data_IF_258703723838
#
_entry.id   IF_258703723838
#
_cell.length_a   1.000
_cell.length_b   1.000
_cell.length_c   1.000
_cell.angle_alpha   90.00
_cell.angle_beta   90.00
_cell.angle_gamma   90.00
#
_symmetry.space_group_name_H-M   'P 1'
#
loop_
_entity.id
_entity.type
_entity.pdbx_description
1 polymer ?
#
# COMPACT_ATOMS: atom_id res chain seq x y z
N UNK A 1 -3.83 23.02 22.25
CA UNK A 1 -4.86 23.44 21.03
C UNK A 1 -4.70 22.66 19.79
N UNK A 2 -3.45 22.44 19.15
CA UNK A 2 -3.02 21.34 18.19
C UNK A 2 -3.40 20.03 18.12
N UNK A 3 -3.09 19.42 19.29
CA UNK A 3 -3.81 18.21 19.15
C UNK A 3 -4.87 17.60 18.90
N UNK A 4 -5.91 18.40 19.59
CA UNK A 4 -7.27 18.63 19.85
C UNK A 4 -8.13 19.00 18.57
N UNK A 5 -7.28 19.66 17.97
CA UNK A 5 -7.37 19.97 16.17
C UNK A 5 -7.55 18.72 15.37
N UNK A 6 -6.09 17.85 15.61
CA UNK A 6 -5.86 16.60 15.22
C UNK A 6 -6.66 15.59 15.24
N UNK A 7 -7.49 15.35 16.81
CA UNK A 7 -8.12 14.50 16.94
C UNK A 7 -9.01 14.54 16.39
N UNK A 8 -9.72 15.71 16.09
CA UNK A 8 -10.99 15.66 14.93
C UNK A 8 -10.93 16.12 14.08
N UNK A 9 -10.26 16.17 13.21
CA UNK A 9 -9.82 15.72 11.89
C UNK A 9 -10.07 14.32 11.67
N UNK A 10 -8.80 13.65 12.75
CA UNK A 10 -9.25 11.97 12.58
C UNK A 10 -10.54 11.26 12.74
N UNK A 11 -11.26 12.20 13.67
CA UNK A 11 -12.87 11.40 13.44
C UNK A 11 -13.25 11.75 12.44
N UNK A 12 -13.65 12.81 11.91
CA UNK A 12 -14.09 12.97 10.50
C UNK A 12 -13.71 11.98 9.20
N UNK A 13 -12.34 11.36 9.35
CA UNK A 13 -12.14 10.61 8.61
C UNK A 13 -12.56 9.07 9.04
N UNK A 14 -12.14 8.89 10.02
CA UNK A 14 -12.93 7.40 10.61
C UNK A 14 -14.40 7.28 10.20
N UNK A 15 -15.23 8.38 10.66
CA UNK A 15 -16.72 8.36 10.42
C UNK A 15 -17.43 8.04 8.57
N UNK A 16 -15.95 8.64 7.89
CA UNK A 16 -16.36 8.95 6.28
C UNK A 16 -15.34 7.73 6.16
N UNK A 17 -14.52 6.87 6.08
CA UNK A 17 -14.21 6.02 5.93
C UNK A 17 -14.85 4.44 6.27
N UNK A 18 -15.83 4.59 7.87
CA UNK A 18 -16.62 3.83 8.20
C UNK A 18 -18.07 3.62 7.11
N UNK A 19 -18.32 4.84 6.95
CA UNK A 19 -19.34 4.78 5.92
C UNK A 19 -19.23 4.55 4.15
N UNK A 20 -18.00 4.90 3.92
CA UNK A 20 -17.30 4.63 2.27
C UNK A 20 -17.25 3.22 2.13
N UNK A 21 -17.31 2.55 3.39
CA UNK A 21 -17.35 1.11 2.85
C UNK A 21 -18.25 0.57 3.43
N UNK A 22 -19.40 0.49 4.12
CA UNK A 22 -20.64 0.36 4.52
C UNK A 22 -21.39 0.63 3.53
N UNK A 23 -21.38 1.61 3.14
CA UNK A 23 -22.38 1.68 1.35
C UNK A 23 -22.23 2.31 0.48
N UNK A 24 -20.72 2.49 -0.09
CA UNK A 24 -20.55 2.55 -1.02
C UNK A 24 -20.32 4.65 -0.87
N UNK A 25 -18.36 5.08 -1.33
CA UNK A 25 -18.73 6.10 -1.88
C UNK A 25 -19.79 7.47 -2.52
N UNK A 26 -20.33 6.86 -3.25
CA UNK A 26 -21.78 7.50 -3.96
C UNK A 26 -22.84 7.75 -3.01
N UNK A 27 -22.95 6.83 -2.14
CA UNK A 27 -24.26 7.31 -1.25
C UNK A 27 -24.04 7.96 -0.45
N UNK A 28 -22.67 8.06 0.59
CA UNK A 28 -22.37 8.71 1.70
C UNK A 28 -22.31 10.25 1.29
N UNK A 29 -23.13 11.23 2.37
CA UNK A 29 -22.93 12.29 2.09
C UNK A 29 -22.34 12.96 3.34
N UNK A 30 -22.16 14.58 3.30
CA UNK A 30 -21.14 15.21 4.02
C UNK A 30 -21.92 15.48 4.91
N UNK A 31 -23.34 15.43 5.17
CA UNK A 31 -24.44 15.58 6.32
C UNK A 31 -24.30 14.20 7.03
N UNK A 32 -24.01 12.87 6.49
CA UNK A 32 -23.83 11.51 7.08
C UNK A 32 -23.07 11.38 7.61
N UNK A 33 -21.94 12.10 7.06
CA UNK A 33 -20.36 12.41 7.88
C UNK A 33 -20.80 12.90 9.09
N UNK A 34 -21.06 14.01 9.22
CA UNK A 34 -20.91 14.49 10.33
C UNK A 34 -21.75 14.27 11.35
N UNK A 35 -23.09 13.80 11.32
CA UNK A 35 -23.76 13.08 11.95
C UNK A 35 -22.85 12.20 13.01
N UNK A 36 -22.55 11.43 11.92
CA UNK A 36 -21.88 10.14 12.43
C UNK A 36 -20.63 10.47 13.10
N UNK A 37 -20.13 11.66 12.98
CA UNK A 37 -18.92 11.89 14.18
C UNK A 37 -19.13 12.69 15.26
N UNK A 38 -20.57 13.08 15.36
CA UNK A 38 -21.12 13.60 16.70
C UNK A 38 -20.76 15.37 16.31
N UNK A 39 -21.06 16.13 14.74
CA UNK A 39 -20.45 17.14 14.80
C UNK A 39 -21.69 18.17 13.85
N UNK A 40 -21.47 19.19 13.77
CA UNK A 40 -22.25 20.58 13.10
C UNK A 40 -21.96 20.18 11.63
N UNK A 41 -22.68 20.10 10.76
CA UNK A 41 -21.98 20.52 9.03
C UNK A 41 -20.75 21.64 9.18
N UNK A 42 -21.63 22.47 9.26
CA UNK A 42 -20.35 23.66 9.52
C UNK A 42 -18.96 22.97 10.13
N UNK A 43 -18.91 22.66 11.26
CA UNK A 43 -17.42 22.05 11.53
C UNK A 43 -16.90 21.43 10.78
N UNK A 44 -17.83 19.94 9.95
CA UNK A 44 -17.05 18.94 9.31
C UNK A 44 -16.52 20.53 7.69
N UNK A 45 -17.05 21.45 7.28
CA UNK A 45 -17.40 21.85 6.29
C UNK A 45 -15.78 22.73 6.39
N UNK A 46 -15.25 23.25 7.59
CA UNK A 46 -13.65 23.89 8.47
C UNK A 46 -13.11 22.98 8.05
N UNK A 47 -13.05 21.68 7.82
CA UNK A 47 -11.57 20.81 7.82
C UNK A 47 -11.80 20.01 6.69
N UNK A 48 -12.89 20.05 6.02
CA UNK A 48 -12.93 19.21 4.52
C UNK A 48 -13.88 19.77 3.65
N UNK A 49 -13.42 20.08 2.36
CA UNK A 49 -14.15 21.04 1.33
C UNK A 49 -15.28 20.43 0.91
N UNK A 50 -15.18 19.13 0.71
CA UNK A 50 -15.56 18.05 -0.43
C UNK A 50 -15.16 16.54 0.63
N UNK A 51 -16.23 15.51 -0.23
CA UNK A 51 -16.54 14.08 0.52
C UNK A 51 -14.23 13.58 -0.23
N UNK A 52 -14.10 14.26 -1.60
CA UNK A 52 -13.39 13.81 -2.25
C UNK A 52 -11.76 14.00 -1.46
N UNK A 53 -11.77 15.29 -0.53
CA UNK A 53 -10.40 15.19 0.20
C UNK A 53 -10.68 14.69 1.52
N UNK A 54 -12.14 14.17 2.26
CA UNK A 54 -12.28 13.25 3.37
C UNK A 54 -11.41 11.85 2.71
N UNK A 55 -11.62 11.20 1.68
CA UNK A 55 -11.51 10.24 1.29
C UNK A 55 -10.05 10.07 0.27
N UNK A 56 -9.42 11.02 0.45
CA UNK A 56 -7.93 11.01 0.15
C UNK A 56 -7.43 11.05 1.27
N UNK A 57 -7.59 11.82 2.15
CA UNK A 57 -6.82 11.55 3.79
C UNK A 57 -7.78 9.98 4.43
N UNK A 58 -8.43 9.37 4.28
CA UNK A 58 -8.38 8.00 4.67
C UNK A 58 -7.83 7.78 3.84
N UNK A 59 -7.26 7.16 2.79
CA UNK A 59 -6.58 6.47 1.50
C UNK A 59 -5.09 6.82 2.29
N UNK A 60 -5.30 8.00 2.62
CA UNK A 60 -3.47 8.16 3.59
C UNK A 60 -3.61 7.50 4.83
N UNK A 61 -4.63 7.69 5.76
CA UNK A 61 -4.33 7.12 6.71
C UNK A 61 -4.45 5.83 6.86
N UNK A 62 -5.20 4.78 6.32
CA UNK A 62 -5.08 3.47 5.78
C UNK A 62 -3.54 3.35 5.56
N UNK A 63 -2.99 3.76 4.55
CA UNK A 63 -1.28 3.18 4.09
C UNK A 63 -0.34 4.20 5.26
N UNK A 64 -1.05 4.94 6.54
CA UNK A 64 0.25 5.05 7.25
C UNK A 64 0.82 4.29 8.19
N UNK A 65 2.04 3.83 8.41
CA UNK A 65 2.97 3.32 9.31
C UNK A 65 3.21 2.36 7.98
N UNK A 66 2.71 1.51 7.13
CA UNK A 66 3.33 0.59 6.46
C UNK A 66 4.51 1.48 5.33
N UNK A 67 3.75 2.16 5.06
CA UNK A 67 4.93 3.18 3.79
C UNK A 67 6.29 3.82 4.40
N UNK A 68 6.13 3.80 6.22
CA UNK A 68 7.19 4.32 7.17
C UNK A 68 8.38 2.37 7.44
N UNK A 69 7.43 1.54 7.51
CA UNK A 69 8.10 0.14 7.63
C UNK A 69 8.38 -0.30 5.90
N UNK A 70 8.26 0.14 4.62
CA UNK A 70 8.85 -0.13 3.76
C UNK A 70 9.85 0.31 3.61
N UNK A 71 10.05 2.24 3.95
CA UNK A 71 11.03 3.28 3.55
C UNK A 71 12.17 2.34 4.96
N UNK A 72 12.22 2.13 5.64
CA UNK A 72 13.24 1.51 6.72
C UNK A 72 13.63 -0.14 6.29
N UNK A 73 12.79 -0.56 5.83
CA UNK A 73 13.86 -2.20 5.01
C UNK A 73 14.53 -1.57 3.83
N UNK A 74 14.91 -0.67 3.49
CA UNK A 74 16.20 -0.06 2.85
C UNK A 74 17.59 -0.33 3.21
N UNK A 75 16.96 -0.66 4.67
CA UNK A 75 18.68 0.34 5.51
C UNK A 75 19.61 -1.19 5.39
N UNK A 76 20.59 -1.27 5.22
CA UNK A 76 21.60 -2.24 5.69
C UNK A 76 21.38 -3.66 5.52
N UNK A 77 22.05 -4.65 4.99
CA UNK A 77 22.13 -5.89 4.82
C UNK A 77 22.42 -6.56 3.30
N UNK A 78 22.63 -8.02 3.48
CA UNK A 78 22.83 -8.37 2.31
C UNK A 78 21.50 -8.26 1.14
N UNK A 79 21.63 -8.39 -0.45
CA UNK A 79 20.53 -8.23 -1.21
C UNK A 79 19.47 -9.44 -0.59
N UNK A 80 19.52 -10.67 -0.44
CA UNK A 80 18.27 -11.22 0.18
C UNK A 80 17.95 -10.40 1.45
N UNK A 81 18.13 -10.20 2.58
CA UNK A 81 18.19 -9.71 3.86
C UNK A 81 17.01 -8.17 3.22
N UNK A 82 17.42 -7.21 2.35
CA UNK A 82 17.21 -6.28 1.96
C UNK A 82 15.63 -6.64 1.50
N UNK A 83 15.91 -7.70 0.23
CA UNK A 83 14.42 -7.71 -0.16
C UNK A 83 13.18 -8.59 0.73
N UNK A 84 13.80 -9.53 1.82
CA UNK A 84 13.16 -9.96 2.35
C UNK A 84 12.70 -9.27 3.45
N UNK A 85 13.00 -8.41 3.95
CA UNK A 85 12.52 -6.92 4.48
C UNK A 85 11.53 -6.36 3.72
N UNK A 86 11.81 -6.06 2.79
CA UNK A 86 10.83 -5.28 1.84
C UNK A 86 9.41 -5.83 1.51
N UNK A 87 9.91 -7.35 1.43
CA UNK A 87 8.63 -8.25 0.76
C UNK A 87 7.46 -8.43 2.10
N UNK A 88 8.53 -8.90 3.01
CA UNK A 88 7.62 -8.43 4.63
C UNK A 88 6.81 -7.20 5.01
N UNK A 89 7.77 -5.94 4.89
CA UNK A 89 6.90 -4.69 5.03
C UNK A 89 5.92 -4.25 4.39
N UNK A 90 5.90 -5.18 2.94
CA UNK A 90 4.88 -4.70 1.57
C UNK A 90 3.73 -5.38 2.08
N UNK A 91 3.72 -7.02 2.19
CA UNK A 91 2.93 -7.68 2.45
C UNK A 91 1.78 -7.34 4.22
N UNK A 92 2.69 -6.67 4.55
CA UNK A 92 2.41 -6.25 5.76
C UNK A 92 1.46 -4.94 5.70
N UNK A 93 1.46 -4.61 4.99
CA UNK A 93 0.58 -3.05 4.42
C UNK A 93 -0.64 -3.59 3.84
N UNK A 94 -0.17 -4.83 2.64
CA UNK A 94 -1.20 -4.86 1.52
C UNK A 94 -2.22 -5.80 2.10
N UNK A 95 -1.62 -6.99 2.85
CA UNK A 95 -2.95 -7.89 3.62
C UNK A 95 -3.68 -7.04 4.78
N UNK A 96 -3.74 -5.83 4.94
CA UNK A 96 -4.05 -5.11 6.40
C UNK A 96 -5.35 -5.28 5.62
N UNK A 97 -6.32 -5.67 6.64
CA UNK A 97 -7.98 -5.66 6.72
C UNK A 97 -8.48 -4.37 5.83
N UNK A 98 -8.18 -3.22 6.77
CA UNK A 98 -8.41 -2.10 6.20
C UNK A 98 -7.74 -1.82 5.20
N UNK A 99 -6.67 -1.64 4.36
CA UNK A 99 -6.22 -2.15 3.48
C UNK A 99 -7.16 -2.92 1.90
N UNK A 100 -7.39 -3.79 2.73
CA UNK A 100 -8.19 -4.81 1.77
C UNK A 100 -9.60 -3.91 1.54
N UNK A 101 -10.02 -3.42 2.91
CA UNK A 101 -11.43 -2.84 2.75
C UNK A 101 -11.39 -1.46 1.37
N UNK A 102 -10.62 -0.52 1.48
CA UNK A 102 -10.55 0.50 0.23
C UNK A 102 -10.04 -0.02 -1.10
N UNK A 103 -9.44 -1.14 -1.16
CA UNK A 103 -9.25 -1.96 -2.34
C UNK A 103 -10.37 -2.35 -3.11
N UNK A 104 -11.63 -3.13 -2.07
CA UNK A 104 -12.53 -3.51 -2.77
C UNK A 104 -13.58 -2.49 -3.30
N UNK A 105 -13.41 -1.37 -2.15
CA UNK A 105 -14.35 -0.46 -2.48
C UNK A 105 -14.26 0.28 -3.45
N UNK A 106 -12.70 0.20 -3.94
CA UNK A 106 -12.74 1.07 -5.21
C UNK A 106 -12.92 0.76 -6.37
N UNK A 107 -12.53 -0.90 -6.19
CA UNK A 107 -13.09 -1.88 -7.51
C UNK A 107 -14.55 -1.73 -7.50
N UNK A 108 -15.50 -1.78 -6.36
CA UNK A 108 -16.65 -1.45 -6.65
C UNK A 108 -17.13 0.15 -7.76
N UNK A 109 -16.44 0.83 -7.14
CA UNK A 109 -16.89 2.37 -7.88
C UNK A 109 -16.06 2.49 -8.71
N UNK A 110 -14.82 2.39 -9.36
CA UNK A 110 -13.88 2.58 -10.37
C UNK A 110 -14.87 3.03 -11.60
N UNK A 111 -15.75 1.96 -11.66
CA UNK A 111 -16.61 2.47 -13.46
C UNK A 111 -17.74 3.75 -12.97
N UNK A 112 -18.26 4.14 -12.33
CA UNK A 112 -18.97 5.35 -11.32
C UNK A 112 -17.86 6.37 -10.94
N UNK A 113 -17.17 6.31 -10.61
CA UNK A 113 -16.21 7.43 -9.99
C UNK A 113 -14.69 7.26 -9.77
N UNK A 114 -14.23 7.52 -11.76
CA UNK A 114 -12.95 7.13 -12.28
C UNK A 114 -11.76 8.51 -11.21
N UNK A 115 -12.00 9.02 -10.46
CA UNK A 115 -11.73 10.54 -10.03
C UNK A 115 -11.11 9.66 -8.57
N UNK A 116 -11.65 8.51 -8.34
CA UNK A 116 -11.54 7.72 -7.13
C UNK A 116 -10.45 6.78 -7.04
N UNK A 117 -10.42 6.00 -8.31
CA UNK A 117 -9.24 5.41 -8.66
C UNK A 117 -7.93 6.09 -8.70
N UNK A 118 -8.01 7.18 -9.39
CA UNK A 118 -6.69 8.33 -9.45
C UNK A 118 -6.59 8.44 -7.70
N UNK A 119 -7.09 9.06 -7.27
CA UNK A 119 -6.83 9.71 -5.70
C UNK A 119 -6.32 7.84 -5.18
N UNK A 120 -6.77 7.19 -5.14
CA UNK A 120 -6.38 5.95 -4.31
C UNK A 120 -4.73 6.02 -4.66
N UNK A 121 -4.80 5.39 -6.57
CA UNK A 121 -3.40 4.74 -6.70
C UNK A 121 -2.60 6.07 -6.55
N UNK A 122 -2.86 7.23 -6.36
CA UNK A 122 -1.08 8.21 -6.23
C UNK A 122 -1.18 8.51 -4.79
N UNK A 123 -1.91 8.16 -3.73
CA UNK A 123 -1.67 7.78 -2.49
C UNK A 123 -1.57 6.65 -1.81
N UNK A 124 -1.59 5.86 -2.48
CA UNK A 124 -1.06 4.13 -1.83
C UNK A 124 -0.05 3.67 -2.70
N UNK A 125 -0.86 2.93 -3.70
CA UNK A 125 -0.13 1.94 -4.91
C UNK A 125 1.39 2.82 -5.36
N UNK A 126 1.25 4.00 -5.96
CA UNK A 126 1.99 4.59 -6.61
C UNK A 126 3.32 4.77 -5.37
N UNK A 127 3.31 4.92 -4.23
CA UNK A 127 3.91 5.74 -3.33
C UNK A 127 4.75 4.24 -2.89
N UNK A 128 4.30 2.71 -2.59
CA UNK A 128 4.50 1.85 -2.50
C UNK A 128 5.76 1.47 -3.35
N UNK A 129 5.19 1.58 -4.95
CA UNK A 129 5.39 0.96 -5.62
C UNK A 129 7.16 2.22 -5.79
N UNK A 130 7.22 3.52 -6.24
CA UNK A 130 7.86 3.89 -5.90
C UNK A 130 9.22 3.47 -4.62
N UNK A 131 8.92 3.31 -3.39
CA UNK A 131 9.99 2.60 -2.40
C UNK A 131 10.41 1.64 -2.61
N UNK A 132 10.03 0.16 -3.35
CA UNK A 132 10.32 -0.68 -4.36
C UNK A 132 11.12 -0.23 -4.85
N UNK A 133 10.78 0.60 -6.04
CA UNK A 133 11.75 0.63 -7.07
C UNK A 133 13.14 1.45 -6.50
N UNK A 134 13.31 2.47 -5.27
CA UNK A 134 14.01 2.54 -4.87
C UNK A 134 15.34 1.84 -4.42
N UNK A 135 14.33 1.08 -3.72
CA UNK A 135 15.67 -0.36 -2.93
C UNK A 135 15.83 -0.95 -4.11
N UNK A 136 15.29 -1.45 -5.29
CA UNK A 136 16.06 -2.12 -6.28
C UNK A 136 17.50 -1.54 -6.88
N UNK A 137 16.76 -0.52 -7.16
CA UNK A 137 18.10 0.69 -8.38
C UNK A 137 19.02 0.72 -6.80
N UNK A 138 19.12 0.98 -5.83
CA UNK A 138 20.44 0.92 -4.99
C UNK A 138 20.75 -0.66 -4.72
N UNK A 139 20.13 -1.67 -5.09
CA UNK A 139 20.78 -3.45 -5.39
C UNK A 139 21.38 -3.39 -6.29
N UNK A 140 20.57 -2.41 -7.60
CA UNK A 140 21.35 -2.43 -8.68
C UNK A 140 22.56 -1.72 -8.59
N UNK A 141 22.84 -0.52 -8.44
CA UNK A 141 23.69 0.19 -8.21
C UNK A 141 25.13 -0.02 -7.19
N UNK A 142 25.21 -0.88 -6.73
CA UNK A 142 25.70 -2.04 -5.25
C UNK A 142 26.44 -3.12 -6.35
N UNK A 143 25.90 -3.12 -7.82
CA UNK A 143 26.44 -4.70 -8.70
C UNK A 143 25.42 -5.87 -7.67
N UNK A 144 24.94 -5.98 -7.09
CA UNK A 144 24.13 -7.32 -6.61
C UNK A 144 22.81 -7.77 -7.10
N UNK A 145 22.29 -6.79 -8.16
CA UNK A 145 21.37 -6.99 -8.91
C UNK A 145 21.80 -6.44 -10.73
N UNK A 146 21.13 -7.12 -11.72
CA UNK A 146 21.48 -7.27 -12.62
C UNK A 146 20.60 -5.67 -13.59
N UNK A 147 21.86 -4.64 -14.15
CA UNK A 147 20.79 -3.42 -14.42
C UNK A 147 19.91 -4.08 -15.72
N UNK A 148 18.75 -3.14 -15.11
CA UNK A 148 17.11 -3.43 -16.26
C UNK A 148 16.31 -2.40 -16.04
N UNK A 149 15.26 -1.99 -16.34
CA UNK A 149 13.93 -1.68 -15.99
C UNK A 149 13.21 -1.26 -14.80
N UNK A 150 14.10 -0.82 -13.86
CA UNK A 150 14.17 -0.47 -12.39
C UNK A 150 12.29 -0.35 -12.26
N UNK A 151 11.36 0.12 -12.95
CA UNK A 151 10.01 -0.11 -12.50
C UNK A 151 9.21 -1.30 -13.02
N UNK A 152 9.57 -2.00 -14.16
CA UNK A 152 9.37 -3.29 -14.19
C UNK A 152 9.73 -4.06 -13.55
N UNK A 153 11.40 -3.98 -13.10
CA UNK A 153 11.43 -4.67 -11.98
C UNK A 153 10.91 -4.71 -10.48
N UNK A 154 10.69 -3.89 -10.33
CA UNK A 154 9.51 -3.25 -8.89
C UNK A 154 8.39 -4.32 -9.15
N UNK A 155 7.75 -3.77 -10.07
CA UNK A 155 6.69 -4.36 -10.40
C UNK A 155 6.38 -6.13 -10.52
N UNK A 156 7.52 -6.86 -10.70
CA UNK A 156 7.73 -8.18 -10.59
C UNK A 156 8.14 -8.78 -9.18
N UNK A 157 8.57 -7.78 -8.45
CA UNK A 157 8.51 -8.07 -7.34
C UNK A 157 7.93 -7.84 -6.59
N UNK A 158 6.76 -6.81 -6.55
CA UNK A 158 5.41 -6.47 -6.19
C UNK A 158 4.32 -7.93 -6.16
N UNK A 159 4.31 -8.49 -7.76
CA UNK A 159 3.48 -9.23 -8.12
C UNK A 159 4.11 -10.75 -7.55
N UNK A 160 4.85 -10.86 -7.40
CA UNK A 160 5.79 -12.49 -6.72
C UNK A 160 5.20 -12.30 -5.41
N UNK A 161 5.49 -11.25 -4.42
CA UNK A 161 5.02 -11.06 -3.12
C UNK A 161 3.78 -11.46 -2.80
N UNK A 162 3.18 -11.34 -3.85
CA UNK A 162 1.22 -10.80 -3.92
C UNK A 162 1.06 -12.64 -4.45
N UNK A 163 1.81 -13.20 -4.74
CA UNK A 163 1.31 -14.55 -5.84
C UNK A 163 0.28 -15.06 -4.59
N UNK A 164 -1.13 -15.23 -5.12
CA UNK A 164 -2.22 -15.70 -4.42
C UNK A 164 -3.17 -15.06 -3.48
N UNK A 165 -2.21 -14.54 -2.65
CA UNK A 165 -2.12 -14.06 -1.05
C UNK A 165 -3.36 -12.58 -1.14
N UNK A 166 -3.19 -12.03 -1.63
CA UNK A 166 -4.04 -10.52 -1.82
C UNK A 166 -5.04 -10.68 -2.84
N UNK A 167 -4.77 -11.36 -3.52
CA UNK A 167 -6.12 -11.82 -4.60
C UNK A 167 -7.53 -12.43 -4.26
N UNK A 168 -7.07 -13.76 -3.10
CA UNK A 168 -7.84 -14.25 -2.80
C UNK A 168 -8.20 -13.51 -1.37
N UNK A 169 -7.86 -12.86 -0.71
CA UNK A 169 -8.46 -11.53 -0.12
C UNK A 169 -9.48 -10.27 -0.67
N UNK A 170 -9.03 -9.94 -1.49
CA UNK A 170 -9.79 -9.40 -2.15
C UNK A 170 -11.44 -9.74 -2.70
N UNK A 171 -11.16 -11.45 -2.99
CA UNK A 171 -11.92 -12.09 -3.22
C UNK A 171 -13.26 -12.26 -2.07
N UNK A 172 -12.70 -12.26 -0.62
CA UNK A 172 -13.41 -12.44 0.34
C UNK A 172 -12.87 -13.95 0.78
N UNK A 173 -12.12 -14.97 0.27
CA UNK A 173 -11.98 -16.06 -0.10
C UNK A 173 -10.95 -16.29 1.04
N UNK A 174 -9.95 -15.19 1.72
CA UNK A 174 -9.15 -15.84 3.29
C UNK A 174 -9.19 -14.76 3.73
N UNK A 175 -8.96 -14.82 5.09
CA UNK A 175 -8.66 -13.65 6.40
C UNK A 175 -7.36 -13.44 6.38
N UNK A 176 -6.66 -12.11 7.23
CA UNK A 176 -5.92 -11.92 6.73
C UNK A 176 -4.80 -12.77 7.03
N UNK A 177 -3.73 -12.90 5.96
CA UNK A 177 -2.42 -14.12 6.54
C UNK A 177 -1.36 -14.35 7.33
N UNK A 178 -1.50 -15.04 8.32
CA UNK A 178 -0.36 -15.17 9.51
C UNK A 178 1.16 -14.56 9.02
N UNK A 179 1.71 -14.25 10.08
CA UNK A 179 3.09 -14.12 9.90
C UNK A 179 4.11 -14.82 8.72
N UNK A 180 3.72 -16.69 9.29
CA UNK A 180 4.61 -17.32 8.61
C UNK A 180 3.96 -17.65 7.17
N UNK A 181 2.97 -17.39 6.93
CA UNK A 181 2.24 -17.29 5.77
C UNK A 181 2.93 -16.28 4.80
N UNK A 182 2.82 -15.29 5.61
CA UNK A 182 3.50 -13.74 4.70
C UNK A 182 5.26 -14.29 4.43
N UNK A 183 5.60 -14.97 5.40
CA UNK A 183 7.40 -15.24 5.20
C UNK A 183 7.55 -16.00 4.50
N UNK A 184 7.03 -17.30 4.29
CA UNK A 184 6.80 -18.04 3.02
C UNK A 184 6.98 -17.11 1.68
N UNK A 185 5.52 -16.59 1.45
CA UNK A 185 5.42 -16.38 0.60
C UNK A 185 6.74 -15.06 0.12
N UNK A 186 6.92 -14.20 1.17
CA UNK A 186 8.28 -13.78 0.77
C UNK A 186 9.58 -14.14 0.45
N UNK A 187 9.75 -15.75 1.26
CA UNK A 187 10.84 -16.46 0.75
C UNK A 187 10.91 -16.91 -0.41
N UNK A 188 9.56 -17.40 -1.02
CA UNK A 188 9.54 -17.93 -2.36
C UNK A 188 9.73 -17.01 -3.27
N UNK A 189 9.19 -15.22 -3.05
CA UNK A 189 9.53 -14.01 -3.78
C UNK A 189 10.52 -13.81 -4.18
N UNK A 190 11.60 -13.97 -3.09
CA UNK A 190 12.96 -13.38 -2.90
C UNK A 190 14.01 -14.33 -3.72
N UNK A 191 13.65 -15.86 -3.54
CA UNK A 191 14.24 -16.92 -4.29
C UNK A 191 13.89 -16.82 -6.10
N UNK A 192 13.15 -16.59 -6.09
CA UNK A 192 12.07 -16.38 -7.76
C UNK A 192 13.02 -15.19 -7.95
N UNK A 193 12.55 -14.06 -7.43
CA UNK A 193 13.70 -12.62 -7.72
C UNK A 193 14.79 -12.87 -8.20
N UNK A 194 15.66 -13.40 -7.34
CA UNK A 194 16.86 -13.24 -7.48
C UNK A 194 17.81 -14.72 -8.13
N UNK A 195 16.59 -15.44 -8.56
CA UNK A 195 16.91 -16.87 -9.83
C UNK A 195 17.03 -15.77 -10.98
N UNK A 196 16.22 -14.55 -10.75
CA UNK A 196 15.97 -14.06 -12.59
C UNK A 196 16.52 -12.97 -12.59
N UNK A 197 17.53 -12.23 -11.35
CA UNK A 197 17.77 -10.79 -11.44
C UNK A 197 18.87 -10.50 -10.27
N UNK A 198 19.41 -11.76 -9.63
CA UNK A 198 21.08 -11.85 -9.21
C UNK A 198 21.69 -11.62 -10.70
N UNK A 199 22.81 -10.20 -10.33
CA UNK A 199 24.17 -10.07 -10.81
C UNK A 199 24.61 -11.47 -11.13
N UNK A 200 25.14 -12.05 -12.28
CA UNK A 200 26.11 -13.22 -12.53
C UNK A 200 27.35 -12.83 -12.30
N UNK A 201 28.37 -13.21 -10.98
CA UNK A 201 29.40 -13.11 -11.39
C UNK A 201 30.08 -13.59 -13.06
N UNK A 202 30.75 -12.72 -13.46
CA UNK A 202 31.61 -13.01 -14.67
C UNK A 202 32.38 -13.41 -14.52
N UNK A 203 32.24 -14.80 -14.37
CA UNK A 203 33.33 -15.66 -14.58
C UNK A 203 34.48 -14.71 -15.52
N UNK A 204 35.61 -14.98 -15.18
CA UNK A 204 36.41 -14.73 -15.79
C UNK A 204 36.47 -15.77 -17.32
N UNK A 205 36.78 -14.97 -18.31
CA UNK A 205 36.99 -15.55 -19.65
C UNK A 205 38.38 -16.00 -19.26
N UNK A 206 38.44 -17.49 -18.91
CA UNK A 206 39.59 -18.13 -18.87
C UNK A 206 40.27 -17.82 -20.68
N UNK A 207 41.25 -16.95 -21.10
CA UNK A 207 41.85 -17.28 -22.41
C UNK A 207 42.79 -18.61 -22.79
#
# INVERSE_FOLDING_TARGET
>A
MRKKTEDRRLSFVKAAGALFVEQGFGAVTMEAIALRAGASKATLYSYFPNKEALFETFVHEAGKGGLEELEAAKQYGSVREILHRLGMAYLNLVTRSDVIEVNRLIMGEAGRHPQLSRIFYENGPRKTLIVICESIELLMDRGELRCTNIRQAGLYFKALCEAGLVERQLWGLNQVPDVAIRRTAVEDATHVYLSAFAAHETLPLTK
#
